data_IF_289976274420
#
_entry.id   IF_289976274420
#
_cell.length_a   1.000
_cell.length_b   1.000
_cell.length_c   1.000
_cell.angle_alpha   90.00
_cell.angle_beta   90.00
_cell.angle_gamma   90.00
#
_symmetry.space_group_name_H-M   'P 1'
#
loop_
_entity.id
_entity.type
_entity.pdbx_description
1 polymer ?
#
# COMPACT_ATOMS: atom_id res chain seq x y z
N UNK A 1 11.59 18.24 1.98
CA UNK A 1 10.68 18.94 0.68
C UNK A 1 11.37 17.68 -0.51
N UNK A 2 12.72 17.81 -0.48
CA UNK A 2 13.25 17.01 -1.51
C UNK A 2 12.71 15.54 -2.11
N UNK A 3 11.92 14.69 -0.62
CA UNK A 3 11.83 13.66 -0.96
C UNK A 3 10.17 13.51 -1.46
N UNK A 4 9.01 14.76 -1.09
CA UNK A 4 7.94 14.69 -1.70
C UNK A 4 8.18 15.45 -3.29
N UNK A 5 9.35 15.86 -3.49
CA UNK A 5 9.39 16.50 -4.84
C UNK A 5 9.58 15.27 -5.85
N UNK A 6 10.85 14.43 -5.00
CA UNK A 6 10.87 13.20 -5.81
C UNK A 6 9.56 12.30 -6.54
N UNK A 7 8.69 12.35 -5.13
CA UNK A 7 7.53 11.51 -5.12
C UNK A 7 6.55 11.97 -6.42
N UNK A 8 6.62 13.41 -6.23
CA UNK A 8 5.50 13.67 -7.21
C UNK A 8 6.22 14.12 -8.74
N UNK A 9 7.55 13.90 -8.95
CA UNK A 9 8.03 13.35 -10.71
C UNK A 9 7.56 12.38 -10.75
N UNK A 10 7.56 11.43 -10.16
CA UNK A 10 7.51 9.77 -10.00
C UNK A 10 6.31 9.32 -10.71
N UNK A 11 5.19 10.48 -10.14
CA UNK A 11 3.73 10.24 -10.00
C UNK A 11 3.33 11.68 -11.69
N UNK A 12 4.11 12.03 -11.95
CA UNK A 12 3.94 12.84 -13.07
C UNK A 12 4.28 11.90 -14.28
N UNK A 13 5.41 11.15 -14.20
CA UNK A 13 6.07 10.40 -15.05
C UNK A 13 4.98 9.25 -15.44
N UNK A 14 4.61 8.82 -14.72
CA UNK A 14 3.42 7.66 -14.74
C UNK A 14 2.65 7.83 -15.07
N UNK A 15 1.48 9.43 -14.82
CA UNK A 15 0.62 10.14 -15.34
C UNK A 15 0.96 10.19 -16.88
N UNK A 16 2.04 10.44 -17.28
CA UNK A 16 2.21 11.08 -18.57
C UNK A 16 2.38 9.99 -19.84
N UNK A 17 2.88 8.64 -19.02
CA UNK A 17 2.49 7.07 -19.45
C UNK A 17 1.32 6.78 -19.80
N UNK A 18 0.75 6.82 -19.14
CA UNK A 18 -0.80 6.19 -19.01
C UNK A 18 -2.05 7.46 -19.69
N UNK A 19 -1.48 8.70 -19.67
CA UNK A 19 -2.29 9.63 -20.96
C UNK A 19 -1.57 8.76 -22.80
N UNK A 20 -0.50 8.70 -22.70
CA UNK A 20 -0.06 8.29 -23.65
C UNK A 20 -0.71 6.89 -24.47
N UNK A 21 -0.63 5.60 -23.17
CA UNK A 21 -1.63 4.43 -23.31
C UNK A 21 -2.75 4.83 -23.49
N UNK A 22 -3.54 5.61 -23.02
CA UNK A 22 -5.18 6.28 -23.78
C UNK A 22 -5.23 6.19 -24.53
N UNK A 23 -4.30 7.40 -25.03
CA UNK A 23 -4.89 7.48 -26.33
C UNK A 23 -4.63 6.41 -27.47
N UNK A 24 -3.43 6.10 -27.57
CA UNK A 24 -3.15 4.61 -28.18
C UNK A 24 -4.38 3.85 -28.14
N UNK A 25 -4.97 3.22 -26.93
CA UNK A 25 -5.77 2.41 -27.17
C UNK A 25 -7.49 3.17 -27.55
N UNK A 26 -7.10 4.23 -27.34
CA UNK A 26 -8.83 4.62 -28.29
C UNK A 26 -8.80 5.08 -29.93
N UNK A 27 -7.46 5.28 -29.98
CA UNK A 27 -7.05 5.13 -31.38
C UNK A 27 -7.53 3.08 -31.95
N UNK A 28 -6.89 2.10 -31.04
CA UNK A 28 -7.17 0.92 -31.39
C UNK A 28 -8.82 0.86 -31.20
N UNK A 29 -9.04 1.11 -30.57
CA UNK A 29 -10.66 0.63 -30.56
C UNK A 29 -11.68 1.70 -31.18
N UNK A 30 -11.37 3.16 -31.67
CA UNK A 30 -11.70 3.42 -32.92
C UNK A 30 -11.88 2.31 -34.23
N UNK A 31 -10.38 1.80 -34.41
CA UNK A 31 -10.39 1.25 -35.46
C UNK A 31 -11.18 -0.23 -35.74
N UNK A 32 -11.72 -0.46 -34.49
CA UNK A 32 -12.75 -1.81 -34.72
C UNK A 32 -13.57 -1.63 -34.98
N UNK A 33 -13.90 -2.15 -36.56
CA UNK A 33 -15.23 -1.99 -37.41
C UNK A 33 -16.50 -2.36 -36.52
N UNK A 34 -16.20 -3.70 -35.83
CA UNK A 34 -17.36 -4.95 -35.74
C UNK A 34 -17.54 -4.64 -33.76
N UNK A 35 -18.68 -4.00 -33.73
CA UNK A 35 -18.75 -3.90 -31.96
C UNK A 35 -18.93 -4.79 -31.22
N UNK A 36 -18.52 -6.22 -31.80
CA UNK A 36 -18.75 -7.65 -30.76
C UNK A 36 -16.88 -7.62 -30.14
N UNK A 37 -16.14 -7.04 -31.24
CA UNK A 37 -14.58 -7.60 -30.83
C UNK A 37 -13.87 -6.32 -30.33
N UNK A 38 -14.89 -5.18 -30.00
CA UNK A 38 -14.47 -3.82 -29.28
C UNK A 38 -14.06 -4.38 -27.15
N UNK A 39 -14.57 -5.25 -26.97
CA UNK A 39 -14.38 -5.91 -25.63
C UNK A 39 -13.18 -5.34 -25.12
N UNK A 40 -12.23 -6.26 -25.26
CA UNK A 40 -10.64 -6.00 -24.72
C UNK A 40 -10.03 -4.79 -24.94
N UNK A 41 -10.55 -4.30 -26.31
CA UNK A 41 -10.09 -2.82 -25.79
C UNK A 41 -10.50 -1.83 -25.19
N UNK A 42 -12.15 -2.29 -25.32
CA UNK A 42 -12.76 -1.25 -23.82
C UNK A 42 -12.48 -1.39 -22.91
N UNK A 43 -12.35 -2.53 -22.39
CA UNK A 43 -11.49 -2.99 -20.87
C UNK A 43 -10.42 -2.26 -20.78
N UNK A 44 -9.32 -2.35 -21.79
CA UNK A 44 -8.18 -1.53 -21.52
C UNK A 44 -8.26 0.12 -21.05
N UNK A 45 -9.40 0.45 -22.30
CA UNK A 45 -9.71 1.88 -22.11
C UNK A 45 -9.77 2.58 -21.04
N UNK A 46 -10.93 1.63 -19.77
CA UNK A 46 -11.69 1.43 -18.75
C UNK A 46 -10.29 1.34 -17.25
N UNK A 47 -9.60 0.51 -18.01
CA UNK A 47 -8.68 0.32 -16.87
C UNK A 47 -7.72 1.19 -17.01
N UNK A 48 -7.12 2.04 -17.49
CA UNK A 48 -6.11 2.90 -17.95
C UNK A 48 -7.14 4.23 -17.38
N UNK A 49 -8.27 4.62 -17.89
CA UNK A 49 -9.19 6.04 -17.12
C UNK A 49 -8.77 5.78 -15.77
N UNK A 50 -9.36 4.38 -15.14
CA UNK A 50 -9.60 3.88 -14.03
C UNK A 50 -8.52 4.45 -13.07
N UNK A 51 -7.31 4.27 -13.21
CA UNK A 51 -5.90 4.68 -13.36
C UNK A 51 -6.19 5.81 -12.74
N UNK A 52 -6.11 6.25 -14.06
CA UNK A 52 -6.34 8.19 -13.77
C UNK A 52 -6.72 8.61 -13.02
N UNK A 53 -8.03 8.29 -13.11
CA UNK A 53 -9.11 8.95 -11.93
C UNK A 53 -8.43 8.83 -10.02
N UNK A 54 -7.64 7.37 -10.21
CA UNK A 54 -7.02 7.27 -8.87
C UNK A 54 -5.87 8.26 -8.64
N UNK A 55 -5.19 8.52 -9.45
CA UNK A 55 -4.16 9.48 -9.51
C UNK A 55 -4.90 11.10 -9.30
N UNK A 56 -6.00 11.80 -9.51
CA UNK A 56 -6.65 12.69 -9.57
C UNK A 56 -7.19 12.54 -8.18
N UNK A 57 -7.53 11.47 -7.59
CA UNK A 57 -8.09 11.28 -5.90
C UNK A 57 -6.97 10.98 -5.23
N UNK A 58 -5.50 10.81 -5.61
CA UNK A 58 -4.60 11.02 -4.99
C UNK A 58 -4.44 9.62 -4.11
N UNK A 59 -5.27 8.40 -4.60
CA UNK A 59 -5.21 7.17 -4.27
C UNK A 59 -4.72 5.96 -5.40
N UNK A 60 -3.46 6.62 -6.38
CA UNK A 60 -2.62 5.90 -7.06
C UNK A 60 -1.53 5.08 -5.82
N UNK A 61 -1.44 4.09 -6.67
CA UNK A 61 -0.33 3.07 -5.96
C UNK A 61 -0.37 2.18 -4.99
N UNK A 62 -2.18 2.26 -4.71
CA UNK A 62 -2.73 1.90 -3.35
C UNK A 62 -3.64 0.26 -4.34
N UNK A 63 -3.44 -0.47 -4.12
CA UNK A 63 -4.20 -1.48 -4.35
C UNK A 63 -6.09 -1.48 -3.81
N UNK A 64 -6.93 -1.71 -4.85
CA UNK A 64 -8.48 -1.54 -4.87
C UNK A 64 -9.31 -2.35 -3.89
N UNK A 65 -8.22 -3.32 -3.50
CA UNK A 65 -8.97 -4.53 -2.94
C UNK A 65 -8.80 -4.68 -1.26
N UNK A 66 -7.16 -4.68 -1.24
CA UNK A 66 -6.61 -4.77 -0.08
C UNK A 66 -6.05 -3.19 0.50
N UNK A 67 -5.69 -2.08 -0.38
CA UNK A 67 -5.40 -0.55 0.39
C UNK A 67 -3.55 -1.09 0.48
N UNK A 68 -3.05 -2.30 0.67
CA UNK A 68 -1.53 -2.41 0.59
C UNK A 68 -1.25 -1.57 -0.80
N UNK A 69 0.31 -1.39 -0.33
CA UNK A 69 0.98 -0.53 -1.61
C UNK A 69 1.37 -1.66 -2.76
N UNK A 70 1.25 -0.77 -3.44
CA UNK A 70 1.79 -1.47 -5.30
C UNK A 70 2.93 -1.22 -5.25
N UNK A 71 4.42 -2.13 -5.63
CA UNK A 71 5.71 -1.39 -5.53
C UNK A 71 5.56 -0.11 -6.73
N UNK A 72 6.62 0.51 -6.64
CA UNK A 72 6.67 1.22 -8.08
C UNK A 72 7.45 1.21 -9.27
N UNK A 73 8.32 -0.83 -8.96
CA UNK A 73 8.90 -1.01 -10.16
C UNK A 73 7.68 -2.09 -10.79
N UNK A 74 6.47 -2.29 -10.34
CA UNK A 74 5.46 -2.64 -10.93
C UNK A 74 4.84 -1.90 -11.74
N UNK A 75 4.74 -0.49 -11.36
CA UNK A 75 3.73 0.56 -11.56
C UNK A 75 4.03 1.17 -12.72
N UNK A 76 5.72 0.92 -12.52
CA UNK A 76 7.02 1.57 -14.25
C UNK A 76 6.26 0.39 -15.32
N UNK A 77 6.29 -0.92 -15.23
CA UNK A 77 5.82 -1.72 -15.99
C UNK A 77 4.41 -1.66 -16.88
N UNK A 78 3.25 -1.49 -15.84
CA UNK A 78 2.26 -1.51 -15.81
C UNK A 78 1.44 -0.58 -14.59
N UNK A 79 1.52 0.50 -15.18
CA UNK A 79 0.87 1.92 -14.78
C UNK A 79 -0.77 1.62 -14.54
N UNK A 80 -1.13 0.91 -14.65
CA UNK A 80 -2.87 0.57 -15.03
C UNK A 80 -2.99 -0.30 -14.11
N UNK A 81 -1.88 -1.02 -13.77
CA UNK A 81 -2.28 -2.46 -12.57
C UNK A 81 -2.51 -1.35 -10.96
N UNK A 82 -3.97 -2.22 -10.72
CA UNK A 82 -5.06 -1.74 -9.58
C UNK A 82 -4.74 -2.85 -8.29
N UNK A 83 -4.15 -3.74 -8.66
CA UNK A 83 -3.66 -4.72 -7.66
C UNK A 83 -2.62 -5.48 -7.06
N UNK A 84 -2.35 -5.47 -6.43
CA UNK A 84 -1.12 -5.93 -5.65
C UNK A 84 -0.75 -7.61 -6.18
N UNK A 85 0.52 -7.72 -5.83
CA UNK A 85 0.80 -9.05 -6.51
C UNK A 85 0.06 -10.43 -5.99
N UNK A 86 -0.49 -10.06 -4.40
CA UNK A 86 -1.78 -10.94 -3.86
C UNK A 86 -2.65 -10.99 -3.94
N UNK A 87 -3.76 -9.83 -4.66
CA UNK A 87 -4.66 -9.91 -4.79
C UNK A 87 -4.68 -9.95 -7.00
N UNK A 88 -3.51 -10.22 -7.04
CA UNK A 88 -3.95 -10.32 -8.52
C UNK A 88 -3.79 -11.41 -8.97
N UNK A 89 -2.84 -12.56 -8.14
CA UNK A 89 -2.58 -13.91 -8.51
C UNK A 89 -3.65 -14.83 -8.19
N UNK A 90 -4.75 -14.48 -7.02
CA UNK A 90 -5.29 -15.19 -6.31
C UNK A 90 -7.06 -14.98 -6.60
N UNK A 91 -7.45 -15.93 -7.92
CA UNK A 91 -8.57 -15.83 -7.65
C UNK A 91 -9.43 -16.35 -6.25
N UNK A 92 -10.05 -15.55 -5.47
CA UNK A 92 -11.15 -15.76 -4.29
C UNK A 92 -10.44 -16.40 -3.23
N UNK A 93 -9.13 -16.35 -2.41
CA UNK A 93 -8.48 -16.88 -1.56
C UNK A 93 -8.27 -14.82 -0.62
N UNK A 94 -8.02 -15.09 0.87
CA UNK A 94 -8.26 -14.26 2.02
C UNK A 94 -6.33 -13.97 1.59
N UNK A 95 -5.93 -12.74 0.54
CA UNK A 95 -4.77 -11.98 0.97
C UNK A 95 -4.66 -11.19 2.01
N UNK A 96 -4.34 -11.75 3.17
CA UNK A 96 -4.28 -10.57 4.53
C UNK A 96 -3.31 -9.75 4.69
N UNK A 97 -3.88 -8.51 3.88
CA UNK A 97 -3.01 -7.46 3.51
C UNK A 97 -2.18 -6.55 4.53
N UNK A 98 -0.53 -7.23 4.89
CA UNK A 98 0.04 -7.28 5.79
C UNK A 98 0.81 -5.38 5.14
N UNK A 99 -0.16 -4.46 5.33
CA UNK A 99 0.39 -3.04 5.12
C UNK A 99 1.56 -3.41 6.08
N UNK A 100 2.73 -3.11 5.53
CA UNK A 100 4.33 -2.62 5.88
C UNK A 100 3.82 -1.57 6.60
N UNK A 101 3.31 -0.67 7.03
CA UNK A 101 2.85 0.67 8.08
C UNK A 101 2.99 0.36 9.49
N UNK A 102 3.56 -0.54 9.97
CA UNK A 102 3.94 -1.14 11.09
C UNK A 102 5.53 -0.93 11.66
N UNK A 103 6.25 0.08 10.82
CA UNK A 103 7.35 0.27 11.28
C UNK A 103 7.22 2.30 11.40
N UNK A 104 6.19 3.05 11.92
CA UNK A 104 6.41 4.27 12.08
C UNK A 104 5.06 4.67 13.07
N UNK A 105 4.29 4.02 13.73
CA UNK A 105 3.83 4.08 15.33
C UNK A 105 4.44 3.89 16.74
N UNK A 106 5.66 3.76 16.71
CA UNK A 106 6.63 3.41 17.72
C UNK A 106 7.86 4.39 18.03
N UNK A 107 7.29 5.85 18.43
CA UNK A 107 8.06 6.60 19.20
C UNK A 107 8.05 6.04 20.56
N UNK A 108 8.44 5.43 20.77
CA UNK A 108 8.53 5.06 22.55
C UNK A 108 8.96 6.62 22.89
N UNK A 109 7.95 7.84 23.77
CA UNK A 109 8.56 8.63 24.62
C UNK A 109 9.27 7.97 25.67
N UNK A 110 10.96 8.26 25.75
CA UNK A 110 11.21 8.04 26.67
C UNK A 110 11.23 8.78 27.58
N UNK A 111 10.06 8.42 28.51
CA UNK A 111 10.62 9.34 29.96
C UNK A 111 11.05 8.15 30.70
N UNK A 112 12.16 8.34 30.99
CA UNK A 112 13.22 7.92 32.33
C UNK A 112 13.47 8.98 33.41
N UNK A 113 12.54 9.09 34.07
CA UNK A 113 12.56 10.10 35.08
C UNK A 113 12.96 8.86 36.07
N UNK A 114 14.49 8.86 35.94
CA UNK A 114 15.08 7.90 37.34
C UNK A 114 14.85 8.33 38.76
N UNK A 115 13.67 7.88 39.28
CA UNK A 115 13.32 8.29 40.63
C UNK A 115 14.43 7.17 41.42
N UNK A 116 14.83 7.76 42.26
CA UNK A 116 15.67 7.83 43.96
C UNK A 116 14.64 6.26 44.33
N UNK A 117 16.43 5.88 44.42
CA UNK A 117 16.04 4.47 44.95
C UNK A 117 16.29 4.51 46.68
N UNK A 118 15.28 4.37 47.38
CA UNK A 118 15.07 4.22 48.61
C UNK A 118 14.80 2.41 49.42
N UNK A 119 16.49 2.67 50.16
CA UNK A 119 15.95 1.83 51.30
C UNK A 119 15.75 0.61 51.72
N UNK A 120 16.15 -0.78 50.64
CA UNK A 120 15.89 -2.02 51.89
C UNK A 120 15.74 -2.30 52.76
N UNK A 121 14.65 -2.28 53.88
CA UNK A 121 14.90 -2.46 54.90
C UNK A 121 14.24 -4.09 54.87
N UNK A 122 14.58 -5.05 55.74
CA UNK A 122 14.95 -6.21 55.63
C UNK A 122 13.83 -6.90 56.97
N UNK A 123 12.90 -6.76 57.06
CA UNK A 123 12.33 -7.46 58.58
C UNK A 123 11.93 -9.42 58.20
N UNK A 124 12.26 -10.09 59.08
CA UNK A 124 11.95 -11.14 59.42
C UNK A 124 10.99 -11.66 59.85
N UNK A 125 10.16 -12.69 59.25
CA UNK A 125 9.00 -13.13 60.33
C UNK A 125 9.12 -14.56 60.26
N UNK A 126 9.28 -15.63 61.13
CA UNK A 126 9.44 -16.59 61.21
C UNK A 126 8.53 -17.43 60.48
N UNK A 127 8.62 -19.07 60.39
CA UNK A 127 7.62 -19.95 60.31
C UNK A 127 8.37 -21.46 60.18
N UNK A 128 7.71 -21.98 61.09
CA UNK A 128 8.47 -23.44 61.11
C UNK A 128 7.99 -23.88 62.90
N UNK A 129 6.81 -24.08 63.90
CA UNK A 129 5.81 -25.24 63.09
C UNK A 129 6.86 -26.89 63.24
N UNK A 130 6.64 -27.08 64.62
CA UNK A 130 7.53 -28.73 64.52
C UNK A 130 5.89 -29.37 65.44
N UNK A 131 6.16 -30.27 64.55
CA UNK A 131 5.12 -31.77 64.97
C UNK A 131 5.60 -32.17 66.12
N UNK A 132 4.57 -33.16 66.40
CA UNK A 132 3.73 -34.42 66.70
C UNK A 132 2.56 -34.63 67.43
#
# INVERSE_FOLDING_TARGET
>A
MQDYDHHLARLEELRELLEERLTAARDVLAGIAVPSQAGPAREQVAAIEAALERMDRGLYGTCRRCSAFIPYEVLLRAPQEQLCAGCGSAGRTEHTGRTRSARRAESPLGTEGSARTEGSVRTDAGRAGTAA
#
